data_IF_384216689573
#
_entry.id   IF_384216689573
#
_cell.length_a   1.000
_cell.length_b   1.000
_cell.length_c   1.000
_cell.angle_alpha   90.00
_cell.angle_beta   90.00
_cell.angle_gamma   90.00
#
_symmetry.space_group_name_H-M   'P 1'
#
loop_
_entity.id
_entity.type
_entity.pdbx_description
1 polymer ?
#
# COMPACT_ATOMS: atom_id res chain seq x y z
N UNK A 1 28.95 38.43 86.02
CA UNK A 1 28.99 37.28 85.91
C UNK A 1 28.89 37.33 84.11
N UNK A 2 29.39 35.74 84.28
CA UNK A 2 28.71 34.89 83.06
C UNK A 2 28.27 35.44 81.56
N UNK A 3 28.78 35.12 80.48
CA UNK A 3 28.37 34.54 78.96
C UNK A 3 27.34 34.22 78.98
N UNK A 4 27.33 34.06 77.55
CA UNK A 4 27.41 33.99 76.21
C UNK A 4 26.70 34.09 74.85
N UNK A 5 27.41 34.65 73.92
CA UNK A 5 26.88 34.65 72.36
C UNK A 5 25.54 33.87 71.78
N UNK A 6 25.06 34.19 70.90
CA UNK A 6 24.43 33.76 69.72
C UNK A 6 24.21 34.07 68.30
N UNK A 7 25.05 34.03 67.86
CA UNK A 7 25.03 34.15 65.96
C UNK A 7 23.30 33.53 65.83
N UNK A 8 22.95 34.19 64.67
CA UNK A 8 21.75 33.77 64.13
C UNK A 8 22.03 34.33 62.69
N UNK A 9 22.86 33.25 62.16
CA UNK A 9 22.71 33.70 60.27
C UNK A 9 21.16 33.37 60.07
N UNK A 10 21.08 34.23 58.77
CA UNK A 10 19.86 34.51 58.23
C UNK A 10 19.94 33.52 57.00
N UNK A 11 19.51 32.01 57.04
CA UNK A 11 19.42 31.14 55.97
C UNK A 11 18.95 31.72 54.46
N UNK A 12 19.35 32.36 53.92
CA UNK A 12 18.28 32.36 52.39
C UNK A 12 17.75 30.75 52.28
N UNK A 13 16.26 30.68 52.11
CA UNK A 13 15.82 29.32 51.49
C UNK A 13 15.85 29.67 50.17
N UNK A 14 16.78 28.83 49.39
CA UNK A 14 16.83 28.32 48.02
C UNK A 14 16.07 26.95 47.81
N UNK A 15 14.51 27.20 47.51
CA UNK A 15 13.63 26.35 47.40
C UNK A 15 14.26 26.04 45.86
N UNK A 16 15.00 25.17 45.40
CA UNK A 16 15.70 25.02 44.28
C UNK A 16 14.46 23.66 43.43
N UNK A 17 13.88 24.06 42.33
CA UNK A 17 12.46 23.59 41.52
C UNK A 17 13.77 22.24 40.54
N UNK A 18 13.84 21.19 41.52
CA UNK A 18 14.42 20.18 40.63
C UNK A 18 13.05 19.88 38.85
N UNK A 19 13.36 20.68 38.13
CA UNK A 19 12.55 20.27 37.29
C UNK A 19 13.17 18.62 36.71
N UNK A 20 12.41 17.31 37.20
CA UNK A 20 12.09 16.16 36.81
C UNK A 20 12.16 15.89 35.27
N UNK A 21 13.02 16.40 34.57
CA UNK A 21 13.45 15.87 33.32
C UNK A 21 13.42 14.29 33.03
N UNK A 22 11.93 13.67 33.07
CA UNK A 22 11.70 13.01 32.23
C UNK A 22 12.42 12.81 30.70
N UNK A 23 13.21 11.16 31.08
CA UNK A 23 14.07 10.84 29.92
C UNK A 23 12.94 10.92 28.77
N UNK A 24 13.42 11.53 26.96
CA UNK A 24 12.99 11.91 26.35
C UNK A 24 12.97 10.32 25.64
N UNK A 25 11.73 9.57 25.82
CA UNK A 25 11.92 8.67 25.14
C UNK A 25 11.88 8.47 23.81
N UNK A 26 12.63 7.60 23.13
CA UNK A 26 12.32 7.61 21.43
C UNK A 26 10.60 7.54 21.26
N UNK A 27 10.41 8.60 20.06
CA UNK A 27 8.77 8.22 19.71
C UNK A 27 8.67 6.77 19.17
N UNK A 28 7.64 5.92 19.68
CA UNK A 28 7.51 5.09 19.17
C UNK A 28 6.72 5.10 17.46
N UNK A 29 7.57 3.64 16.91
CA UNK A 29 7.39 4.20 15.46
C UNK A 29 6.14 3.80 14.76
N UNK A 30 6.12 4.43 13.22
CA UNK A 30 4.53 4.51 13.09
C UNK A 30 3.86 2.82 12.89
N UNK A 31 5.13 1.75 12.64
CA UNK A 31 4.87 0.63 12.32
C UNK A 31 4.12 -0.37 12.86
N UNK A 32 4.73 -0.09 14.41
CA UNK A 32 4.53 -0.46 15.42
C UNK A 32 3.07 -0.20 15.93
N UNK A 33 2.98 1.21 15.54
CA UNK A 33 1.37 2.01 16.19
C UNK A 33 0.53 1.29 15.38
N UNK A 34 0.39 1.77 13.79
CA UNK A 34 -0.30 1.01 12.86
C UNK A 34 -0.53 -0.83 13.18
N UNK A 35 0.68 -1.61 13.20
CA UNK A 35 0.82 -3.04 12.90
C UNK A 35 -0.59 -3.30 14.02
N UNK A 36 -0.12 -2.79 15.58
CA UNK A 36 -1.13 -3.42 17.24
C UNK A 36 -2.43 -2.97 16.61
N UNK A 37 -3.02 -2.37 15.33
CA UNK A 37 -4.52 -1.92 15.37
C UNK A 37 -4.84 -3.07 14.73
N UNK A 38 -6.09 -3.68 15.89
CA UNK A 38 -6.90 -4.75 15.39
C UNK A 38 -7.87 -4.66 13.94
N UNK A 39 -8.78 -3.52 14.39
CA UNK A 39 -9.92 -3.24 13.69
C UNK A 39 -9.51 -1.66 13.05
N UNK A 40 -10.26 -1.31 12.28
CA UNK A 40 -10.31 0.03 11.25
C UNK A 40 -10.94 0.98 12.05
N UNK A 41 -10.38 2.40 11.47
CA UNK A 41 -11.02 3.46 12.40
C UNK A 41 -12.35 3.46 12.29
N UNK A 42 -13.24 3.41 12.65
CA UNK A 42 -14.97 3.58 12.45
C UNK A 42 -15.22 5.33 12.33
N UNK A 43 -15.11 5.52 10.91
CA UNK A 43 -14.82 6.85 10.62
C UNK A 43 -15.36 6.54 8.98
N UNK A 44 -15.67 7.91 8.76
CA UNK A 44 -16.15 7.69 7.17
C UNK A 44 -14.47 7.69 6.29
N UNK A 45 -14.53 6.90 4.83
CA UNK A 45 -13.72 6.84 4.35
C UNK A 45 -13.28 7.44 3.64
N UNK A 46 -11.71 7.78 3.59
CA UNK A 46 -10.70 8.84 3.38
C UNK A 46 -9.45 7.92 3.39
N UNK A 47 -8.57 8.13 2.24
CA UNK A 47 -7.01 7.86 2.07
C UNK A 47 -6.45 9.14 2.45
N UNK A 48 -4.87 9.09 3.15
CA UNK A 48 -4.47 10.18 4.11
C UNK A 48 -2.83 10.28 3.33
N UNK A 49 -2.29 11.05 2.33
CA UNK A 49 -0.71 11.30 2.29
C UNK A 49 -0.57 10.51 1.08
N UNK A 50 0.91 9.55 0.55
CA UNK A 50 0.96 9.08 -0.43
C UNK A 50 0.94 7.71 -0.14
N UNK A 51 1.11 6.76 -1.27
CA UNK A 51 0.44 5.13 -0.87
C UNK A 51 1.72 4.45 -0.27
N UNK A 52 2.74 4.85 -0.10
CA UNK A 52 4.27 4.67 0.70
C UNK A 52 4.35 5.42 2.24
N UNK A 53 3.59 6.72 2.31
CA UNK A 53 3.99 7.58 3.71
C UNK A 53 2.54 8.03 3.82
N UNK A 54 1.72 7.55 4.42
CA UNK A 54 -0.15 7.94 4.97
C UNK A 54 -0.73 6.86 5.66
N UNK A 55 -1.99 6.82 5.72
CA UNK A 55 -2.89 6.36 6.43
C UNK A 55 -4.44 5.96 5.84
N UNK A 56 -5.14 5.74 6.03
CA UNK A 56 -6.23 5.74 5.57
C UNK A 56 -7.58 5.00 6.88
N UNK A 57 -8.88 5.65 6.70
CA UNK A 57 -9.76 5.75 7.67
C UNK A 57 -10.93 4.77 6.71
N UNK A 58 -12.01 4.47 8.12
CA UNK A 58 -13.30 4.01 7.11
C UNK A 58 -13.27 2.52 6.63
N UNK A 59 -12.07 2.01 6.93
CA UNK A 59 -11.89 0.69 5.74
C UNK A 59 -12.96 0.01 6.34
N UNK A 60 -12.72 -1.20 5.30
CA UNK A 60 -13.54 -2.37 4.65
C UNK A 60 -12.79 -3.23 4.30
N UNK A 61 -12.71 -4.50 5.41
CA UNK A 61 -12.06 -5.54 4.88
C UNK A 61 -12.68 -6.60 4.02
N UNK A 62 -12.15 -7.16 2.63
CA UNK A 62 -12.18 -8.19 1.71
C UNK A 62 -12.70 -9.56 2.52
N UNK A 63 -13.74 -9.89 2.62
CA UNK A 63 -14.33 -11.40 3.26
C UNK A 63 -13.12 -12.60 3.07
N UNK A 64 -13.03 -13.46 3.72
CA UNK A 64 -11.92 -14.61 3.37
C UNK A 64 -12.11 -15.12 2.27
N UNK A 65 -13.25 -15.63 1.83
CA UNK A 65 -13.95 -16.29 1.19
C UNK A 65 -14.99 -15.43 -0.08
N UNK A 66 -14.79 -15.54 -1.14
CA UNK A 66 -15.94 -15.26 -1.97
C UNK A 66 -16.71 -16.49 -3.09
N UNK A 67 -16.94 -16.09 -4.07
CA UNK A 67 -17.46 -16.59 -5.05
C UNK A 67 -15.79 -16.82 -5.75
N UNK A 68 -15.41 -15.92 -5.86
CA UNK A 68 -14.27 -15.91 -7.33
C UNK A 68 -12.91 -15.56 -6.43
N UNK A 69 -12.80 -15.35 -4.90
CA UNK A 69 -11.53 -15.13 -4.42
C UNK A 69 -11.28 -15.72 -2.85
N UNK A 70 -10.26 -15.63 -2.34
CA UNK A 70 -9.54 -16.22 -1.05
C UNK A 70 -8.64 -15.41 -1.15
N UNK A 71 -8.74 -14.90 0.61
CA UNK A 71 -7.80 -14.04 1.05
C UNK A 71 -6.52 -15.07 1.71
N UNK A 72 -5.32 -14.75 1.32
CA UNK A 72 -4.22 -15.30 2.14
C UNK A 72 -3.54 -14.77 3.03
N UNK A 73 -3.00 -15.58 4.16
CA UNK A 73 -2.19 -15.16 4.68
C UNK A 73 -3.00 -14.21 6.30
N UNK A 74 -3.86 -15.04 6.65
CA UNK A 74 -4.94 -13.95 7.52
C UNK A 74 -4.17 -13.46 8.78
N UNK A 75 -3.57 -14.31 9.12
CA UNK A 75 -3.00 -14.05 10.22
C UNK A 75 -2.20 -12.97 10.39
N UNK A 76 -1.71 -12.34 8.87
CA UNK A 76 -1.06 -10.96 8.97
C UNK A 76 -1.98 -9.70 9.36
N UNK A 77 -3.60 -9.87 9.44
CA UNK A 77 -4.73 -9.07 9.52
C UNK A 77 -4.11 -7.67 8.25
N UNK A 78 -3.98 -8.25 6.98
CA UNK A 78 -3.54 -7.29 6.00
C UNK A 78 -4.93 -7.03 4.99
N UNK A 79 -5.86 -8.03 5.04
CA UNK A 79 -7.16 -8.19 4.35
C UNK A 79 -8.24 -6.55 4.39
N UNK A 80 -7.42 -5.17 4.69
CA UNK A 80 -8.58 -4.27 4.87
C UNK A 80 -8.22 -3.43 3.90
N UNK A 81 -8.92 -2.18 3.29
CA UNK A 81 -8.99 -1.12 2.37
C UNK A 81 -9.64 -0.11 2.31
N UNK A 82 -9.47 0.87 1.39
CA UNK A 82 -10.57 1.60 1.13
C UNK A 82 -12.14 0.98 0.28
N UNK A 83 -13.01 1.59 0.26
CA UNK A 83 -13.91 0.76 0.03
C UNK A 83 -13.94 0.80 -1.46
N UNK A 84 -13.41 1.56 -2.23
CA UNK A 84 -13.88 1.66 -3.68
C UNK A 84 -12.31 0.46 -4.13
N UNK A 85 -11.34 -0.03 -3.64
CA UNK A 85 -10.62 -0.68 -3.81
C UNK A 85 -11.28 -2.32 -3.51
N UNK A 86 -11.51 -2.71 -2.49
CA UNK A 86 -12.44 -3.96 -2.06
C UNK A 86 -12.94 -4.26 -3.25
N UNK A 87 -14.51 -3.16 -3.69
CA UNK A 87 -15.23 -3.23 -4.56
C UNK A 87 -14.63 -3.64 -5.63
N UNK A 88 -13.39 -2.93 -6.38
CA UNK A 88 -12.79 -2.92 -7.28
C UNK A 88 -11.85 -4.76 -7.66
N UNK A 89 -11.36 -5.37 -6.28
CA UNK A 89 -11.14 -6.22 -5.96
C UNK A 89 -12.12 -7.45 -6.21
N UNK A 90 -13.54 -7.14 -5.84
CA UNK A 90 -14.68 -8.49 -5.64
C UNK A 90 -15.01 -8.15 -7.69
N UNK A 91 -15.13 -7.21 -8.26
CA UNK A 91 -15.42 -7.08 -9.71
C UNK A 91 -14.66 -7.75 -10.49
N UNK A 92 -13.10 -7.66 -9.86
CA UNK A 92 -12.19 -7.96 -10.85
C UNK A 92 -12.28 -9.82 -10.85
N UNK A 93 -12.53 -10.22 -9.41
CA UNK A 93 -12.89 -11.50 -9.05
C UNK A 93 -13.84 -12.45 -10.05
N UNK A 94 -15.02 -11.72 -10.20
CA UNK A 94 -16.10 -11.91 -10.86
C UNK A 94 -15.64 -11.96 -12.32
N UNK A 95 -15.23 -10.49 -12.75
CA UNK A 95 -15.03 -10.39 -14.26
C UNK A 95 -13.97 -11.47 -14.98
N UNK A 96 -12.76 -11.57 -14.06
CA UNK A 96 -11.82 -12.53 -14.50
C UNK A 96 -12.01 -14.02 -14.65
N UNK A 97 -13.15 -14.40 -13.50
CA UNK A 97 -13.94 -15.76 -13.88
C UNK A 97 -14.29 -16.05 -14.95
N UNK A 98 -14.85 -15.08 -15.90
CA UNK A 98 -15.65 -15.01 -17.12
C UNK A 98 -14.33 -15.22 -18.22
N UNK A 99 -13.41 -14.61 -18.26
CA UNK A 99 -12.00 -14.58 -18.99
C UNK A 99 -11.33 -15.48 -18.53
N UNK A 100 -11.82 -16.66 -17.65
CA UNK A 100 -11.22 -18.20 -17.70
C UNK A 100 -9.83 -17.98 -16.32
N UNK A 101 -10.32 -17.45 -15.73
CA UNK A 101 -9.54 -17.23 -14.27
C UNK A 101 -10.21 -17.71 -13.21
N UNK A 102 -9.93 -18.93 -12.77
CA UNK A 102 -11.20 -19.60 -12.11
C UNK A 102 -11.58 -18.43 -10.76
N UNK A 103 -10.16 -17.81 -9.76
CA UNK A 103 -10.56 -16.69 -9.28
C UNK A 103 -9.14 -16.09 -8.51
N UNK A 104 -9.36 -15.46 -7.60
CA UNK A 104 -8.33 -14.19 -7.45
C UNK A 104 -7.82 -14.79 -5.80
N UNK A 105 -6.37 -15.67 -5.69
CA UNK A 105 -5.96 -15.50 -4.44
C UNK A 105 -5.22 -14.21 -4.19
N UNK A 106 -5.99 -13.24 -2.70
CA UNK A 106 -5.72 -11.96 -2.66
C UNK A 106 -4.73 -12.30 -2.00
N UNK A 107 -3.47 -11.19 -1.57
CA UNK A 107 -2.25 -11.41 -1.07
C UNK A 107 -2.96 -10.05 0.15
N UNK A 108 -1.65 -9.64 0.41
CA UNK A 108 -1.68 -8.39 1.24
C UNK A 108 -2.44 -7.08 0.61
N UNK A 109 -3.31 -6.46 1.83
CA UNK A 109 -3.67 -5.05 0.63
C UNK A 109 -3.60 -3.82 1.40
N UNK A 110 -4.06 -4.05 3.13
CA UNK A 110 -3.72 -3.05 4.39
C UNK A 110 -3.54 -3.24 5.81
N UNK A 111 -2.78 -2.96 6.97
CA UNK A 111 -3.56 -2.67 7.74
C UNK A 111 -4.71 -2.43 7.55
N UNK A 112 -5.23 -2.48 9.04
CA UNK A 112 -6.81 -1.87 9.24
C UNK A 112 -7.02 -0.31 9.21
N UNK A 113 -6.11 0.07 9.64
CA UNK A 113 -5.87 1.36 9.31
C UNK A 113 -4.84 2.24 8.44
N UNK A 114 -4.48 1.07 7.83
CA UNK A 114 -2.94 1.38 6.76
C UNK A 114 -2.16 1.78 7.84
N UNK A 115 -0.87 2.51 6.94
CA UNK A 115 0.65 2.88 8.14
C UNK A 115 1.19 2.40 7.27
N UNK A 116 2.90 2.41 7.81
CA UNK A 116 3.79 1.27 7.59
C UNK A 116 3.09 0.05 7.74
N UNK A 117 3.94 -0.80 6.96
CA UNK A 117 3.59 -2.28 7.48
C UNK A 117 4.94 -2.97 8.32
N UNK A 118 4.81 -3.56 9.48
CA UNK A 118 5.81 -4.24 10.19
C UNK A 118 6.47 -4.92 9.67
N UNK A 119 6.06 -5.38 8.09
CA UNK A 119 6.70 -6.05 7.68
C UNK A 119 6.58 -6.01 5.89
N UNK A 120 7.55 -6.71 4.80
CA UNK A 120 7.52 -6.93 2.95
C UNK A 120 7.36 -5.35 2.62
N UNK A 121 6.04 -5.40 2.49
CA UNK A 121 6.20 -3.88 0.94
C UNK A 121 6.04 -2.59 1.49
N UNK A 122 6.82 -1.90 0.58
CA UNK A 122 6.97 -0.35 0.83
C UNK A 122 5.47 0.62 0.76
N UNK A 123 4.20 -0.07 -0.47
CA UNK A 123 3.62 1.00 -0.41
C UNK A 123 2.59 0.03 0.96
N UNK A 124 1.07 0.18 0.20
CA UNK A 124 -0.44 -0.65 1.26
C UNK A 124 -0.62 0.09 2.51
N UNK A 125 -0.39 1.42 2.48
CA UNK A 125 -0.15 2.59 3.29
C UNK A 125 -1.93 3.37 3.99
N UNK A 126 -2.19 3.28 2.56
CA UNK A 126 -3.57 4.02 2.24
C UNK A 126 -4.68 3.57 1.58
N UNK A 127 -4.40 1.99 1.84
CA UNK A 127 -5.79 1.02 1.48
C UNK A 127 -6.09 0.94 0.01
N UNK A 128 -5.16 1.64 -0.91
CA UNK A 128 -5.19 1.56 -2.25
C UNK A 128 -4.79 1.13 -3.23
N UNK A 129 -3.88 -0.33 -2.60
CA UNK A 129 -3.15 -1.12 -3.11
C UNK A 129 -3.36 -2.97 -2.65
N UNK A 130 -3.11 -3.66 -3.27
CA UNK A 130 -3.84 -5.14 -3.06
C UNK A 130 -2.43 -5.74 -4.15
N UNK A 131 -2.08 -7.01 -3.58
CA UNK A 131 -1.52 -7.92 -3.78
C UNK A 131 -2.18 -8.70 -4.66
N UNK A 132 -2.05 -9.88 -5.58
CA UNK A 132 -2.70 -10.85 -6.62
C UNK A 132 -2.06 -11.63 -6.98
N UNK A 133 -2.00 -12.97 -6.04
CA UNK A 133 -1.18 -13.86 -7.01
C UNK A 133 -1.34 -14.44 -8.46
N UNK A 134 -0.20 -14.62 -9.25
CA UNK A 134 -0.39 -14.98 -10.66
C UNK A 134 -1.12 -16.79 -10.51
N UNK A 135 -0.86 -17.45 -9.11
CA UNK A 135 -1.60 -18.26 -8.86
C UNK A 135 -2.96 -18.28 -9.07
N UNK A 136 -3.67 -18.76 -10.21
CA UNK A 136 -5.59 -18.74 -9.99
C UNK A 136 -5.95 -19.77 -8.81
N UNK A 137 -6.93 -19.10 -8.52
CA UNK A 137 -7.28 -19.36 -6.93
C UNK A 137 -7.99 -21.42 -7.70
N UNK A 138 -8.05 -22.40 -6.97
CA UNK A 138 -8.46 -23.88 -6.93
C UNK A 138 -9.51 -23.71 -6.89
N UNK A 139 -10.00 -24.95 -7.37
CA UNK A 139 -11.53 -25.31 -7.14
C UNK A 139 -12.20 -25.55 -5.89
N UNK A 140 -11.26 -25.67 -5.30
CA UNK A 140 -12.09 -25.74 -3.74
C UNK A 140 -11.38 -24.69 -2.43
N UNK A 141 -12.26 -24.77 -1.70
CA UNK A 141 -11.38 -23.82 -0.44
C UNK A 141 -10.48 -23.97 0.24
N UNK A 142 -9.37 -23.11 0.22
CA UNK A 142 -8.70 -23.69 1.26
C UNK A 142 -8.73 -23.16 2.65
N UNK A 143 -7.97 -24.45 3.92
CA UNK A 143 -8.21 -24.36 4.92
C UNK A 143 -7.58 -22.83 5.67
N UNK A 144 -7.85 -22.88 6.91
CA UNK A 144 -6.86 -21.21 7.53
C UNK A 144 -5.17 -21.65 7.22
N UNK A 145 -4.88 -23.12 7.99
CA UNK A 145 -3.41 -23.33 7.63
C UNK A 145 -3.19 -23.71 6.47
N UNK A 146 -3.63 -24.29 5.13
CA UNK A 146 -3.14 -24.08 4.05
C UNK A 146 -3.17 -22.30 3.44
N UNK A 147 -3.93 -21.72 3.89
CA UNK A 147 -3.52 -19.85 3.30
C UNK A 147 -2.30 -19.40 4.37
N UNK A 148 -1.81 -20.45 5.02
CA UNK A 148 -0.95 -19.64 5.76
C UNK A 148 0.62 -20.55 4.64
N UNK A 149 0.27 -21.54 4.47
CA UNK A 149 1.56 -22.46 4.24
C UNK A 149 1.92 -22.61 2.44
N UNK A 150 0.82 -22.54 2.15
CA UNK A 150 0.58 -22.91 0.15
C UNK A 150 1.65 -21.29 -0.28
N UNK A 151 2.27 -21.73 -1.33
CA UNK A 151 3.60 -20.94 -1.64
C UNK A 151 3.06 -19.85 -3.32
N UNK A 152 3.14 -18.78 -3.35
CA UNK A 152 3.17 -18.53 -4.60
C UNK A 152 3.84 -19.16 -5.60
N UNK A 153 3.54 -19.43 -6.93
CA UNK A 153 4.55 -19.88 -7.49
C UNK A 153 5.35 -18.80 -8.91
N UNK A 154 6.20 -18.60 -9.02
CA UNK A 154 6.99 -18.01 -9.49
C UNK A 154 6.92 -18.25 -10.86
N UNK A 155 6.49 -17.19 -11.81
CA UNK A 155 6.36 -17.08 -13.39
C UNK A 155 7.49 -17.34 -14.15
N UNK A 156 8.46 -17.32 -13.45
CA UNK A 156 9.57 -16.78 -14.16
C UNK A 156 10.82 -18.60 -14.35
N UNK A 157 11.54 -18.65 -15.46
CA UNK A 157 11.97 -19.71 -16.05
C UNK A 157 13.47 -20.13 -15.34
N UNK A 158 13.52 -20.69 -13.81
CA UNK A 158 14.44 -20.69 -13.07
C UNK A 158 15.31 -19.27 -12.40
N UNK A 159 16.05 -18.67 -12.25
CA UNK A 159 17.04 -17.64 -11.90
C UNK A 159 16.92 -16.44 -12.89
N UNK A 160 16.33 -16.97 -14.06
CA UNK A 160 16.59 -15.89 -15.29
C UNK A 160 15.41 -14.88 -15.21
N UNK A 161 15.71 -13.65 -15.65
CA UNK A 161 14.57 -12.54 -16.02
C UNK A 161 13.30 -12.98 -16.67
N UNK A 162 13.24 -14.05 -17.67
CA UNK A 162 12.24 -14.45 -18.36
C UNK A 162 11.12 -15.14 -17.66
N UNK A 163 9.43 -15.17 -18.54
CA UNK A 163 8.60 -16.09 -18.18
C UNK A 163 8.81 -17.74 -18.52
N UNK A 164 8.49 -18.21 -17.65
CA UNK A 164 8.67 -19.70 -17.89
C UNK A 164 6.77 -20.36 -18.83
N UNK A 165 7.18 -20.73 -19.95
CA UNK A 165 6.16 -20.75 -21.18
C UNK A 165 4.98 -21.69 -20.68
N UNK A 166 6.28 -22.87 -20.01
CA UNK A 166 5.17 -23.78 -19.42
C UNK A 166 4.15 -23.37 -18.21
N UNK A 167 4.53 -22.14 -17.23
CA UNK A 167 3.38 -21.91 -16.32
C UNK A 167 2.49 -20.99 -17.00
N UNK A 168 2.58 -19.60 -17.89
CA UNK A 168 1.91 -18.90 -18.37
C UNK A 168 1.31 -19.20 -18.95
N UNK A 169 -0.04 -19.01 -19.18
CA UNK A 169 -1.25 -19.21 -19.90
C UNK A 169 -2.07 -17.97 -20.42
N UNK A 170 -2.49 -18.21 -21.53
CA UNK A 170 -3.71 -16.88 -22.04
C UNK A 170 -4.23 -16.31 -20.66
N UNK A 171 -4.51 -17.11 -19.99
CA UNK A 171 -5.69 -16.55 -18.75
C UNK A 171 -4.74 -15.87 -17.64
N UNK A 172 -3.29 -15.50 -18.12
CA UNK A 172 -2.56 -14.40 -17.18
C UNK A 172 -2.55 -13.15 -17.88
N UNK A 173 -2.85 -13.40 -18.91
CA UNK A 173 -2.91 -11.92 -19.54
C UNK A 173 -4.14 -11.34 -19.27
N UNK A 174 -4.89 -12.34 -19.62
CA UNK A 174 -6.76 -11.43 -19.73
C UNK A 174 -7.17 -11.05 -18.32
N UNK A 175 -6.46 -11.44 -17.33
CA UNK A 175 -6.91 -11.27 -16.06
C UNK A 175 -6.12 -9.72 -15.69
N UNK A 176 -4.87 -9.59 -16.26
CA UNK A 176 -4.08 -7.81 -16.23
C UNK A 176 -4.96 -7.70 -17.06
N UNK A 177 -5.00 -7.56 -18.53
CA UNK A 177 -5.97 -6.71 -18.80
C UNK A 177 -7.67 -6.54 -18.73
N UNK A 178 -7.99 -7.28 -17.86
CA UNK A 178 -9.48 -6.80 -17.23
C UNK A 178 -9.36 -5.99 -16.08
N UNK A 179 -7.87 -6.69 -14.84
CA UNK A 179 -7.74 -5.41 -14.09
C UNK A 179 -7.19 -3.92 -14.77
N UNK A 180 -6.72 -3.96 -15.98
CA UNK A 180 -5.60 -2.36 -16.33
C UNK A 180 -7.10 -1.57 -16.88
N UNK A 181 -8.01 -2.34 -17.96
CA UNK A 181 -9.52 -2.09 -18.32
C UNK A 181 -10.12 -0.78 -17.57
N UNK A 182 -9.87 -1.35 -16.18
CA UNK A 182 -10.84 -0.25 -15.25
C UNK A 182 -10.15 1.34 -14.66
N UNK A 183 -11.42 2.20 -15.14
CA UNK A 183 -10.77 2.98 -15.08
C UNK A 183 -9.85 3.93 -14.04
N UNK A 184 -10.39 3.22 -12.54
CA UNK A 184 -9.70 3.83 -11.27
C UNK A 184 -8.41 2.73 -11.11
N UNK A 185 -8.00 1.92 -12.02
CA UNK A 185 -6.67 0.97 -11.50
C UNK A 185 -5.88 2.19 -12.21
N UNK A 186 -4.97 2.63 -11.66
CA UNK A 186 -3.55 3.71 -12.36
C UNK A 186 -2.58 2.56 -12.73
N UNK A 187 -2.31 1.50 -12.01
CA UNK A 187 -1.30 0.89 -12.04
C UNK A 187 -1.53 -0.82 -11.61
N UNK A 188 -0.36 -1.37 -12.33
CA UNK A 188 -0.54 -2.67 -12.30
C UNK A 188 1.39 -3.05 -12.12
N UNK A 189 2.01 -3.03 -10.96
CA UNK A 189 3.33 -3.56 -10.64
C UNK A 189 3.61 -4.98 -11.20
N UNK A 190 4.50 -5.38 -12.21
CA UNK A 190 4.79 -6.92 -12.40
C UNK A 190 6.26 -7.01 -12.66
N UNK A 191 6.52 -8.50 -12.58
CA UNK A 191 8.32 -8.14 -12.72
C UNK A 191 8.77 -7.48 -14.10
N UNK A 192 10.18 -7.27 -14.57
CA UNK A 192 10.45 -6.96 -15.67
C UNK A 192 9.88 -8.27 -16.88
N UNK A 193 10.11 -9.43 -17.19
CA UNK A 193 10.26 -10.31 -17.58
C UNK A 193 8.52 -10.97 -18.16
N UNK A 194 7.96 -10.49 -16.99
CA UNK A 194 6.12 -10.27 -17.49
C UNK A 194 5.75 -9.41 -18.15
N UNK A 195 6.26 -8.46 -17.84
CA UNK A 195 5.91 -6.88 -18.70
C UNK A 195 6.53 -6.98 -20.06
N UNK A 196 8.05 -7.91 -20.44
CA UNK A 196 8.56 -8.28 -21.74
C UNK A 196 7.60 -9.16 -21.84
N UNK A 197 6.97 -10.45 -21.33
CA UNK A 197 6.32 -11.35 -22.02
C UNK A 197 4.97 -10.90 -22.53
N UNK A 198 4.32 -9.93 -22.29
CA UNK A 198 3.05 -8.99 -22.68
C UNK A 198 3.24 -8.34 -23.61
N UNK A 199 4.40 -7.53 -23.70
CA UNK A 199 5.12 -6.91 -24.66
C UNK A 199 5.30 -7.91 -25.86
N UNK A 200 5.35 -8.70 -26.22
CA UNK A 200 6.30 -9.64 -27.26
C UNK A 200 5.33 -10.17 -27.70
N UNK A 201 4.13 -10.77 -26.92
CA UNK A 201 2.55 -11.76 -27.39
C UNK A 201 1.55 -10.52 -27.08
N UNK A 202 1.13 -9.74 -26.70
CA UNK A 202 -0.03 -9.02 -27.13
C UNK A 202 -0.34 -8.41 -28.37
N UNK A 203 -1.51 -8.47 -29.19
CA UNK A 203 -1.99 -8.08 -30.56
C UNK A 203 -3.21 -7.22 -30.54
N UNK A 204 -3.16 -6.29 -31.30
CA UNK A 204 -4.33 -5.65 -31.42
C UNK A 204 -4.43 -4.34 -30.43
N UNK A 205 -5.13 -4.44 -29.37
CA UNK A 205 -4.51 -2.77 -28.36
C UNK A 205 -4.09 -3.25 -27.92
N UNK A 206 -3.21 -2.44 -27.46
CA UNK A 206 -2.20 -2.42 -26.35
C UNK A 206 -1.88 -1.57 -25.53
N UNK A 207 -3.10 -0.39 -25.58
CA UNK A 207 -3.64 0.82 -24.63
C UNK A 207 -3.62 0.53 -23.38
N UNK A 208 -3.64 -0.68 -22.99
CA UNK A 208 -3.80 -0.85 -21.38
C UNK A 208 -2.49 -1.47 -21.01
N UNK A 209 -1.50 -1.76 -21.55
CA UNK A 209 -0.16 -2.03 -21.14
C UNK A 209 0.48 -0.80 -20.49
N UNK A 210 -0.17 0.15 -20.86
CA UNK A 210 0.73 1.77 -20.06
C UNK A 210 0.79 1.71 -18.55
N UNK A 211 -0.57 1.08 -17.99
CA UNK A 211 -0.79 0.53 -16.80
C UNK A 211 -0.04 -0.22 -16.13
N UNK A 212 0.67 -1.58 -16.89
CA UNK A 212 1.69 -2.74 -16.42
C UNK A 212 3.08 -1.95 -16.57
N UNK A 213 3.43 -1.88 -15.19
CA UNK A 213 4.83 -1.15 -14.97
C UNK A 213 5.49 -2.23 -14.26
N UNK A 214 7.21 -2.31 -15.24
CA UNK A 214 8.11 -3.28 -14.61
C UNK A 214 8.56 -2.73 -13.76
N UNK A 215 8.75 -3.30 -12.22
CA UNK A 215 8.92 -3.25 -10.63
C UNK A 215 9.50 -4.67 -10.21
N UNK A 216 10.55 -4.69 -9.06
CA UNK A 216 11.56 -5.56 -8.79
C UNK A 216 10.41 -6.78 -7.88
N UNK A 217 10.85 -7.65 -8.11
CA UNK A 217 10.10 -8.91 -7.35
C UNK A 217 8.74 -8.98 -8.38
N UNK A 218 7.66 -9.44 -7.66
CA UNK A 218 6.23 -9.25 -8.54
C UNK A 218 6.47 -10.22 -9.84
N UNK A 219 6.92 -11.32 -9.25
CA UNK A 219 7.05 -12.72 -10.09
C UNK A 219 5.89 -13.49 -9.74
N UNK A 220 5.22 -13.57 -8.58
CA UNK A 220 4.45 -15.08 -7.96
C UNK A 220 3.45 -13.88 -7.85
N UNK A 221 3.11 -12.33 -8.04
CA UNK A 221 1.96 -11.50 -7.66
C UNK A 221 1.98 -10.49 -8.35
N UNK A 222 0.74 -9.60 -9.02
CA UNK A 222 0.70 -8.95 -9.28
C UNK A 222 0.33 -7.47 -8.21
N UNK A 223 1.10 -6.51 -8.72
CA UNK A 223 0.96 -5.52 -7.13
C UNK A 223 -0.37 -4.10 -7.98
N UNK A 224 -1.60 -4.57 -7.62
CA UNK A 224 -2.71 -3.53 -8.30
C UNK A 224 -2.83 -2.78 -7.30
N UNK A 225 -3.30 -1.11 -8.15
CA UNK A 225 -3.00 0.17 -7.64
C UNK A 225 -4.20 0.87 -7.76
N UNK A 226 -5.01 1.17 -7.45
CA UNK A 226 -5.77 2.19 -7.49
C UNK A 226 -5.53 3.78 -7.60
N UNK A 227 -6.44 4.70 -7.88
CA UNK A 227 -6.52 6.48 -7.83
C UNK A 227 -7.56 7.00 -6.82
N UNK A 228 -6.68 7.91 -5.83
CA UNK A 228 -7.26 8.59 -5.33
C UNK A 228 -8.70 8.35 -5.21
N UNK A 229 -9.81 8.29 -4.41
CA UNK A 229 -11.23 8.40 -4.37
C UNK A 229 -11.28 9.53 -4.43
N UNK A 230 -12.69 9.79 -5.19
CA UNK A 230 -13.04 10.92 -4.64
C UNK A 230 -13.42 11.09 -3.18
N UNK A 231 -13.68 12.94 -2.93
CA UNK A 231 -13.77 12.63 -1.21
C UNK A 231 -12.28 13.01 -0.51
N UNK A 232 -11.49 12.07 -0.84
CA UNK A 232 -10.10 11.48 -0.36
C UNK A 232 -9.16 12.87 -0.57
N UNK A 233 -9.77 14.20 -0.05
CA UNK A 233 -9.14 15.46 -0.40
C UNK A 233 -7.20 15.25 0.40
N UNK A 234 -6.83 14.42 1.32
CA UNK A 234 -5.86 14.64 1.53
C UNK A 234 -4.78 13.48 0.98
N UNK A 235 -5.64 12.86 0.18
CA UNK A 235 -5.15 11.97 -0.65
C UNK A 235 -3.84 12.30 -1.86
N UNK A 236 -2.93 11.99 -2.10
CA UNK A 236 -1.75 12.71 -3.15
C UNK A 236 -1.97 11.35 -4.22
N UNK A 237 -1.35 11.89 -5.28
CA UNK A 237 -1.83 11.01 -6.71
C UNK A 237 -0.50 10.80 -7.05
N UNK A 238 -0.52 9.96 -7.95
CA UNK A 238 0.66 9.29 -8.14
C UNK A 238 1.05 10.47 -9.73
N UNK A 239 1.94 10.63 -10.11
CA UNK A 239 2.11 11.19 -11.62
C UNK A 239 1.55 10.35 -12.72
N UNK A 240 0.49 10.55 -14.06
CA UNK A 240 0.30 9.51 -14.56
C UNK A 240 2.09 8.77 -15.40
N UNK A 241 1.45 7.27 -15.79
CA UNK A 241 2.78 6.74 -16.20
C UNK A 241 2.60 7.44 -17.77
N UNK A 242 4.05 7.12 -18.14
CA UNK A 242 4.58 7.88 -19.58
C UNK A 242 3.35 7.56 -20.45
N UNK A 243 3.96 8.08 -21.49
CA UNK A 243 2.84 7.86 -22.92
C UNK A 243 2.97 7.29 -23.47
N UNK A 244 2.29 5.91 -24.25
CA UNK A 244 2.52 4.76 -25.11
C UNK A 244 2.57 3.59 -24.05
N UNK A 245 2.80 2.28 -24.91
CA UNK A 245 2.47 1.14 -24.15
C UNK A 245 3.77 0.44 -23.19
N UNK A 246 4.71 1.33 -23.12
CA UNK A 246 6.06 0.97 -22.14
C UNK A 246 6.75 0.03 -22.81
N UNK A 247 6.69 -0.55 -23.69
CA UNK A 247 7.84 -1.70 -24.44
C UNK A 247 8.51 -0.94 -25.62
N UNK A 248 9.32 -0.01 -24.83
CA UNK A 248 10.67 0.40 -25.77
C UNK A 248 11.73 0.59 -24.45
N UNK A 249 12.57 1.04 -25.13
CA UNK A 249 13.98 1.63 -24.17
C UNK A 249 13.57 1.61 -22.58
N UNK A 250 12.48 2.16 -22.25
CA UNK A 250 12.43 2.30 -20.97
C UNK A 250 11.96 0.58 -20.44
N UNK A 251 11.74 -0.23 -21.05
CA UNK A 251 11.71 -1.70 -20.85
C UNK A 251 13.18 -2.52 -21.23
N UNK A 252 13.84 -2.25 -22.17
CA UNK A 252 15.02 -2.82 -21.90
C UNK A 252 16.14 -2.31 -21.12
N UNK A 253 16.10 -0.95 -20.39
CA UNK A 253 16.69 -0.96 -19.45
C UNK A 253 16.68 -2.07 -18.43
N UNK A 254 15.80 -2.61 -17.77
CA UNK A 254 15.47 -3.57 -16.87
C UNK A 254 16.29 -4.87 -17.22
N UNK A 255 16.87 -5.39 -18.53
CA UNK A 255 17.19 -6.14 -19.16
C UNK A 255 18.82 -5.98 -19.00
N UNK A 256 19.54 -4.99 -18.78
CA UNK A 256 20.88 -4.51 -17.89
C UNK A 256 21.27 -4.71 -16.85
N UNK A 257 22.18 -4.91 -16.40
CA UNK A 257 22.83 -5.12 -15.02
C UNK A 257 22.56 -3.57 -13.48
N UNK A 258 22.49 -2.78 -14.55
CA UNK A 258 22.43 -1.58 -13.36
C UNK A 258 21.06 -1.30 -12.11
N UNK A 259 19.95 -2.12 -12.71
CA UNK A 259 18.43 -2.05 -12.19
C UNK A 259 18.94 -3.53 -10.80
N UNK A 260 19.80 -3.99 -11.14
CA UNK A 260 19.93 -5.26 -10.17
C UNK A 260 21.45 -4.82 -9.15
N UNK A 261 22.04 -3.74 -9.56
CA UNK A 261 23.03 -2.97 -8.45
C UNK A 261 22.34 -2.84 -7.32
N UNK A 262 23.08 -3.02 -6.16
CA UNK A 262 22.25 -2.48 -5.10
C UNK A 262 22.80 -1.16 -5.02
N UNK A 263 21.76 0.16 -4.49
CA UNK A 263 21.46 1.57 -4.53
C UNK A 263 22.41 1.82 -3.73
N UNK A 264 23.48 3.03 -4.17
CA UNK A 264 24.55 3.77 -3.65
C UNK A 264 24.48 5.31 -3.10
N UNK A 265 24.85 5.76 -1.84
CA UNK A 265 25.37 7.03 -1.90
C UNK A 265 23.71 7.73 -1.72
N UNK A 266 23.74 8.93 -2.51
CA UNK A 266 22.26 9.52 -2.06
C UNK A 266 20.93 8.85 -2.82
N UNK A 267 21.63 7.91 -3.30
CA UNK A 267 20.35 6.97 -4.22
C UNK A 267 19.64 6.21 -3.11
N UNK A 268 20.37 5.60 -2.22
CA UNK A 268 19.88 4.79 -1.43
C UNK A 268 18.16 5.19 -0.26
N UNK A 269 17.45 4.60 -0.53
CA UNK A 269 16.59 5.06 0.04
C UNK A 269 16.71 5.12 1.71
N UNK A 270 16.25 6.04 2.16
CA UNK A 270 15.89 6.28 3.53
C UNK A 270 15.27 4.97 4.37
N UNK A 271 15.96 4.75 5.90
CA UNK A 271 15.75 4.22 5.97
C UNK A 271 13.86 3.99 6.30
N UNK A 272 13.38 2.81 6.04
CA UNK A 272 11.60 3.45 6.19
C UNK A 272 11.58 2.50 7.38
N UNK A 273 11.89 1.72 8.12
CA UNK A 273 11.58 0.94 9.53
C UNK A 273 12.44 2.32 10.83
N UNK A 274 12.34 3.46 10.08
CA UNK A 274 12.41 4.14 11.36
C UNK A 274 11.50 5.44 11.13
N UNK A 275 10.47 5.54 10.80
CA UNK A 275 9.48 5.90 10.16
C UNK A 275 8.48 6.45 11.58
N UNK A 276 8.95 7.33 11.91
CA UNK A 276 7.80 7.37 13.05
C UNK A 276 6.44 8.59 12.68
N UNK A 277 5.66 8.71 14.24
CA UNK A 277 4.28 9.73 13.02
C UNK A 277 4.30 11.00 12.75
N UNK A 278 5.56 11.85 13.01
CA UNK A 278 5.88 12.63 12.91
C UNK A 278 6.47 12.67 11.37
N UNK A 279 6.61 11.69 10.33
CA UNK A 279 6.32 11.49 9.29
C UNK A 279 5.25 11.73 8.48
N UNK A 280 4.41 11.04 9.08
CA UNK A 280 3.08 11.19 8.50
C UNK A 280 2.11 12.22 8.16
N UNK A 281 1.10 12.06 7.65
CA UNK A 281 0.20 13.11 7.13
C UNK A 281 -0.48 13.91 8.23
N UNK A 282 -0.45 14.74 9.01
CA UNK A 282 -0.95 14.81 10.53
C UNK A 282 -2.73 14.14 11.11
N UNK A 283 -3.66 13.75 9.91
CA UNK A 283 -4.36 12.90 9.68
C UNK A 283 -4.58 11.83 10.63
N UNK A 284 -3.05 11.51 10.24
CA UNK A 284 -2.95 10.03 10.81
C UNK A 284 -2.99 9.51 12.39
N UNK A 285 -2.48 10.80 12.77
CA UNK A 285 -2.99 10.68 14.49
C UNK A 285 -4.14 10.46 14.40
N UNK A 286 -5.50 11.03 14.06
CA UNK A 286 -6.53 10.83 14.61
C UNK A 286 -7.56 9.49 14.11
N UNK A 287 -6.90 9.16 12.59
CA UNK A 287 -7.16 7.37 12.65
C UNK A 287 -6.40 6.62 13.65
N UNK A 288 -5.22 6.83 13.81
CA UNK A 288 -5.06 5.95 14.94
C UNK A 288 -5.62 5.81 15.83
N UNK A 289 -6.11 6.98 16.37
CA UNK A 289 -6.72 6.87 18.03
C UNK A 289 -8.32 7.08 18.04
N UNK A 290 -8.48 6.56 16.50
CA UNK A 290 -10.31 6.64 16.30
C UNK A 290 -10.84 5.03 17.13
N UNK A 291 -11.99 5.20 17.52
CA UNK A 291 -12.97 3.86 17.56
C UNK A 291 -12.83 3.33 16.46
N UNK A 292 -12.90 1.77 17.35
CA UNK A 292 -13.30 1.20 15.97
C UNK A 292 -14.68 0.41 15.97
N UNK A 293 -14.85 -0.40 15.21
CA UNK A 293 -16.62 -0.63 14.83
C UNK A 293 -16.59 -1.27 16.13
N UNK A 294 -17.97 -1.81 16.35
CA UNK A 294 -18.34 -3.09 16.83
C UNK A 294 -17.55 -4.34 16.68
N UNK A 295 -17.34 -5.12 15.67
CA UNK A 295 -16.61 -6.25 15.45
C UNK A 295 -16.20 -5.87 13.69
N UNK A 296 -15.65 -6.72 13.32
CA UNK A 296 -15.10 -7.40 12.05
C UNK A 296 -15.73 -7.60 10.94
N UNK A 297 -17.20 -8.29 11.63
CA UNK A 297 -18.32 -9.33 10.58
C UNK A 297 -18.58 -7.56 9.91
N UNK A 298 -18.97 -6.05 10.86
CA UNK A 298 -20.13 -4.89 10.96
C UNK A 298 -19.14 -4.45 9.42
N UNK A 299 -17.54 -4.53 9.20
CA UNK A 299 -16.85 -3.85 7.98
C UNK A 299 -16.67 -4.62 7.45
N UNK A 300 -16.95 -6.36 7.05
CA UNK A 300 -16.27 -6.95 6.04
C UNK A 300 -17.87 -6.85 4.61
N UNK A 301 -17.00 -6.84 3.64
CA UNK A 301 -17.82 -6.56 2.20
C UNK A 301 -17.84 -8.33 1.86
N UNK A 302 -19.06 -8.69 1.37
CA UNK A 302 -19.18 -10.34 1.35
C UNK A 302 -19.12 -10.39 -0.14
N UNK A 303 -19.26 -9.66 -1.20
CA UNK A 303 -19.44 -10.35 -2.61
C UNK A 303 -20.72 -9.70 -3.50
N UNK A 304 -21.75 -9.58 -2.52
CA UNK A 304 -23.10 -9.04 -3.15
C UNK A 304 -23.34 -7.77 -3.61
N UNK A 305 -22.34 -6.72 -3.28
CA UNK A 305 -22.73 -5.79 -3.55
C UNK A 305 -23.58 -4.78 -2.21
N UNK A 306 -23.68 -5.82 -1.00
CA UNK A 306 -24.15 -5.27 0.02
C UNK A 306 -23.26 -3.92 0.97
N UNK A 307 -23.78 -2.96 1.19
CA UNK A 307 -23.06 -2.06 1.68
C UNK A 307 -23.32 -2.73 3.66
N UNK A 308 -21.69 -2.67 4.28
CA UNK A 308 -21.98 -2.80 5.50
C UNK A 308 -22.50 -1.83 6.42
N UNK A 309 -23.77 -1.78 7.00
CA UNK A 309 -24.32 -0.74 7.85
C UNK A 309 -22.84 -0.27 8.91
N UNK A 310 -21.40 0.77 8.50
CA UNK A 310 -21.38 1.70 9.43
C UNK A 310 -20.43 2.80 8.88
N UNK A 311 -21.10 3.53 8.20
CA UNK A 311 -20.89 4.70 7.37
C UNK A 311 -21.84 5.76 7.80
N UNK A 312 -22.16 6.07 8.77
CA UNK A 312 -23.05 7.28 9.51
C UNK A 312 -22.54 7.83 10.65
N UNK A 313 -21.18 8.28 10.54
CA UNK A 313 -21.28 9.44 11.94
C UNK A 313 -20.24 10.26 11.15
N UNK A 314 -20.76 11.99 10.47
CA UNK A 314 -19.51 12.87 10.06
C UNK A 314 -18.98 13.54 11.40
N UNK A 315 -17.83 13.74 10.86
CA UNK A 315 -16.53 14.74 11.74
C UNK A 315 -16.46 15.82 11.34
N UNK A 316 -16.23 16.82 11.92
CA UNK A 316 -16.04 18.28 11.02
C UNK A 316 -14.85 18.46 10.28
N UNK A 317 -15.10 18.97 9.51
CA UNK A 317 -14.01 19.64 8.16
C UNK A 317 -13.22 20.61 8.85
N UNK A 318 -12.25 20.63 8.91
CA UNK A 318 -11.39 21.63 9.42
C UNK A 318 -10.55 21.87 7.80
N UNK A 319 -10.90 23.11 7.86
CA UNK A 319 -10.65 23.97 6.35
C UNK A 319 -8.93 23.78 5.98
N UNK A 320 -8.40 23.52 4.64
CA UNK A 320 -7.49 23.85 4.39
C UNK A 320 -7.54 24.64 3.16
N UNK A 321 -7.20 25.82 3.25
CA UNK A 321 -7.27 26.99 1.63
C UNK A 321 -6.11 26.00 0.93
N UNK A 322 -7.00 25.79 -0.49
CA UNK A 322 -6.61 25.27 -1.80
C UNK A 322 -5.76 26.36 -2.45
N UNK A 323 -4.39 26.12 -2.68
CA UNK A 323 -3.61 27.52 -3.89
C UNK A 323 -3.82 26.46 -5.05
N UNK A 324 -4.14 27.33 -6.04
CA UNK A 324 -4.05 27.50 -7.09
C UNK A 324 -3.07 26.89 -8.61
N UNK A 325 -4.11 25.98 -8.96
CA UNK A 325 -3.59 24.68 -9.99
C UNK A 325 -2.84 25.26 -10.82
N UNK A 326 -2.86 26.12 -11.55
CA UNK A 326 -2.75 27.11 -12.40
C UNK A 326 -0.91 27.59 -12.27
N UNK A 327 -0.55 27.96 -11.09
CA UNK A 327 0.86 27.64 -11.17
C UNK A 327 2.07 27.49 -10.79
N UNK A 328 1.43 25.85 -11.22
CA UNK A 328 2.36 24.78 -11.28
C UNK A 328 3.00 24.17 -12.17
N UNK A 329 1.55 24.24 -13.06
CA UNK A 329 1.63 24.02 -14.74
C UNK A 329 2.93 24.69 -16.11
N UNK A 330 3.51 25.57 -15.43
CA UNK A 330 4.11 26.58 -16.37
C UNK A 330 5.77 26.07 -16.35
N UNK A 331 5.96 24.99 -15.56
CA UNK A 331 7.72 25.39 -15.44
C UNK A 331 8.49 23.73 -15.51
N UNK A 332 8.41 22.54 -16.64
CA UNK A 332 9.05 21.82 -17.05
C UNK A 332 8.62 21.77 -18.25
N UNK A 333 10.22 21.35 -19.28
CA UNK A 333 10.55 20.81 -20.51
C UNK A 333 9.90 19.55 -20.76
N UNK A 334 9.81 19.31 -22.05
CA UNK A 334 9.20 18.13 -22.73
C UNK A 334 10.23 16.67 -22.73
N UNK A 335 11.38 16.90 -22.03
CA UNK A 335 12.35 16.35 -23.01
C UNK A 335 13.20 15.27 -21.93
N UNK A 336 12.28 14.58 -20.59
CA UNK A 336 12.74 13.93 -19.64
C UNK A 336 11.85 12.82 -19.22
N UNK A 337 11.88 11.34 -20.03
CA UNK A 337 11.13 10.32 -19.64
C UNK A 337 12.02 9.72 -18.73
N UNK A 338 11.58 9.94 -17.06
CA UNK A 338 12.55 9.50 -16.07
C UNK A 338 12.52 7.71 -16.12
N UNK A 339 14.14 7.65 -15.97
CA UNK A 339 13.89 6.51 -15.99
C UNK A 339 14.35 5.83 -14.81
N UNK A 340 13.81 4.39 -14.68
CA UNK A 340 13.43 3.94 -12.85
C UNK A 340 15.24 4.00 -12.59
N UNK A 341 15.05 4.48 -11.20
CA UNK A 341 16.16 4.24 -10.42
C UNK A 341 16.86 2.70 -10.18
N UNK A 342 18.00 2.96 -9.50
CA UNK A 342 18.52 1.40 -9.38
C UNK A 342 17.60 0.75 -7.91
N UNK A 343 17.66 -0.86 -8.02
CA UNK A 343 17.07 -1.25 -6.78
C UNK A 343 17.52 -0.71 -5.29
N UNK A 344 16.50 -0.40 -4.34
CA UNK A 344 16.44 -0.53 -3.30
C UNK A 344 16.96 -1.58 -2.44
N UNK A 345 17.73 -1.09 -1.85
CA UNK A 345 18.38 -2.34 -0.82
C UNK A 345 17.49 -2.95 0.09
N UNK A 346 17.10 -4.00 -0.13
CA UNK A 346 15.91 -5.00 0.73
C UNK A 346 16.65 -4.70 2.39
N UNK A 347 15.95 -4.07 3.29
CA UNK A 347 15.80 -3.55 4.33
C UNK A 347 15.33 -5.09 5.36
#
# INVERSE_FOLDING_TARGET
>A
MRFPSLLKLVAAALVGLTAYAAPAGAEPLAKELFGAQKLPAATAPQSFGFYSKGCFSGGMAIAKDGPHWQAMRLSRNRRWGHPQLIATLERLSREAAQDGWNGLLVGDISQPRGGPMLTGHASHQIGLDADIWFTPMPSRRFTNSERENVSAVSMLKGDSLYVDDRKWTPAHEAVLRRAASYPQVERILVHPGIKKKLCDTVRGDRSWLRKVRPFWGHYYHFHLRIACPAGSTGCKAQAAPPPGDGCDKSLDWWFTDEPWRPAKGPAKPKARDVMTMAALPSACRSVLSAAAPASEMAVTMTGEGGASQAASAPLPVLGYQAEDPASILSSMPANQVPRPSERPALQ
#
